data_IF_703923386603
#
_entry.id   IF_703923386603
#
_cell.length_a   1.000
_cell.length_b   1.000
_cell.length_c   1.000
_cell.angle_alpha   90.00
_cell.angle_beta   90.00
_cell.angle_gamma   90.00
#
_symmetry.space_group_name_H-M   'P 1'
#
loop_
_entity.id
_entity.type
_entity.pdbx_description
1 polymer ?
#
# COMPACT_ATOMS: atom_id res chain seq x y z
N UNK A 1 -0.96 -7.61 -13.42
CA UNK A 1 -1.31 -8.41 -12.17
C UNK A 1 -0.72 -7.92 -11.04
N UNK A 2 -1.90 -7.46 -10.00
CA UNK A 2 -1.66 -7.07 -8.55
C UNK A 2 -0.77 -8.16 -8.11
N UNK A 3 -0.56 -10.02 -8.22
CA UNK A 3 0.37 -10.67 -8.07
C UNK A 3 1.54 -10.47 -8.40
N UNK A 4 1.72 -9.72 -9.72
CA UNK A 4 3.58 -9.67 -10.20
C UNK A 4 3.69 -8.53 -9.37
N UNK A 5 2.98 -7.62 -8.85
CA UNK A 5 3.17 -6.27 -8.48
C UNK A 5 3.68 -6.74 -6.65
N UNK A 6 3.39 -7.83 -6.14
CA UNK A 6 3.43 -8.13 -4.67
C UNK A 6 4.86 -9.32 -4.62
N UNK A 7 5.30 -9.43 -6.33
CA UNK A 7 6.54 -10.80 -6.47
C UNK A 7 7.92 -10.29 -6.86
N UNK A 8 8.06 -8.93 -6.21
CA UNK A 8 9.52 -8.52 -6.61
C UNK A 8 10.32 -8.13 -5.48
N UNK A 9 11.25 -8.08 -5.31
CA UNK A 9 12.44 -8.06 -4.57
C UNK A 9 12.72 -6.47 -3.59
N UNK A 10 12.21 -5.83 -4.68
CA UNK A 10 12.31 -3.69 -4.70
C UNK A 10 10.86 -3.81 -3.24
N UNK A 11 9.90 -4.62 -3.16
CA UNK A 11 8.31 -4.68 -2.51
C UNK A 11 9.09 -3.95 -0.65
N UNK A 12 8.68 -3.18 -0.28
CA UNK A 12 8.54 -3.11 1.10
C UNK A 12 6.97 -2.53 1.37
N UNK A 13 6.79 -2.70 2.91
CA UNK A 13 5.53 -2.94 3.96
C UNK A 13 4.71 -1.41 3.24
N UNK A 14 5.09 -0.59 3.02
CA UNK A 14 4.46 0.70 2.60
C UNK A 14 4.10 0.69 0.91
N UNK A 15 4.92 0.04 0.43
CA UNK A 15 4.41 -0.28 -0.88
C UNK A 15 3.76 -1.29 -1.06
N UNK A 16 3.50 -2.39 -0.61
CA UNK A 16 2.44 -3.71 0.09
C UNK A 16 1.29 -2.97 0.59
N UNK A 17 1.43 -2.13 1.56
CA UNK A 17 -0.01 -1.29 1.52
C UNK A 17 -0.97 -0.58 0.78
N UNK A 18 0.10 0.38 0.02
CA UNK A 18 -0.34 0.93 -1.41
C UNK A 18 -1.13 -0.09 -2.31
N UNK A 19 -0.43 -1.25 -2.58
CA UNK A 19 -0.38 -2.49 -3.82
C UNK A 19 -1.74 -2.75 -3.58
N UNK A 20 -2.21 -3.36 -2.18
CA UNK A 20 -3.09 -3.90 -1.64
C UNK A 20 -4.52 -3.06 -1.37
N UNK A 21 -4.30 -1.92 -1.52
CA UNK A 21 -5.10 -0.52 -0.41
C UNK A 21 -6.04 -0.36 -2.43
N UNK A 22 -4.68 0.02 -3.11
CA UNK A 22 -5.86 0.75 -4.83
C UNK A 22 -6.27 -1.05 -4.95
N UNK A 23 -5.72 -2.32 -4.91
CA UNK A 23 -6.40 -3.45 -5.39
C UNK A 23 -7.79 -3.30 -4.31
N UNK A 24 -7.82 -3.08 -3.40
CA UNK A 24 -9.18 -3.41 -2.59
C UNK A 24 -10.42 -2.45 -3.21
N UNK A 25 -10.11 -1.16 -3.46
CA UNK A 25 -11.23 -0.17 -4.23
C UNK A 25 -11.04 -0.55 -5.30
N UNK A 26 -10.24 -1.30 -6.25
CA UNK A 26 -10.82 -1.68 -7.32
C UNK A 26 -11.60 -3.08 -7.44
N UNK A 27 -11.38 -3.88 -6.39
CA UNK A 27 -12.12 -4.41 -6.59
C UNK A 27 -13.82 -4.30 -5.68
N UNK A 28 -13.73 -3.13 -4.76
CA UNK A 28 -15.04 -2.77 -4.24
C UNK A 28 -15.78 -2.14 -5.65
N UNK A 29 -14.79 -1.38 -6.56
CA UNK A 29 -15.87 -0.47 -7.27
C UNK A 29 -16.23 -1.52 -8.61
N UNK A 30 -15.63 -2.42 -9.15
CA UNK A 30 -15.95 -3.50 -9.79
C UNK A 30 -17.06 -4.62 -9.36
N UNK A 31 -17.38 -4.41 -8.07
CA UNK A 31 -18.28 -5.07 -7.42
C UNK A 31 -19.63 -4.28 -7.76
N UNK A 32 -19.53 -2.71 -7.77
CA UNK A 32 -20.37 -2.22 -7.47
C UNK A 32 -20.99 -1.63 -8.98
N UNK A 33 -20.66 -2.00 -9.92
CA UNK A 33 -20.31 -1.75 -11.68
C UNK A 33 -21.14 -2.69 -12.06
N UNK A 34 -20.64 -4.33 -11.43
CA UNK A 34 -21.60 -5.36 -12.04
C UNK A 34 -22.47 -5.40 -11.53
N UNK A 35 -22.79 -5.34 -10.03
CA UNK A 35 -24.10 -5.07 -9.50
C UNK A 35 -25.35 -3.98 -9.92
N UNK A 36 -24.72 -3.52 -10.89
CA UNK A 36 -25.54 -2.53 -11.38
C UNK A 36 -25.71 -2.67 -13.10
N UNK A 37 -25.26 -3.44 -13.17
CA UNK A 37 -25.35 -4.26 -14.34
C UNK A 37 -24.15 -3.38 -15.45
N UNK A 38 -23.18 -2.81 -15.07
CA UNK A 38 -22.27 -1.86 -16.01
C UNK A 38 -21.34 -3.05 -15.98
N UNK A 39 -20.83 -3.00 -17.18
CA UNK A 39 -19.65 -3.92 -17.94
C UNK A 39 -18.97 -3.62 -18.81
N UNK A 40 -19.34 -1.58 -19.07
CA UNK A 40 -18.21 -0.81 -20.13
C UNK A 40 -16.50 -1.31 -19.43
N UNK A 41 -16.36 -1.74 -18.50
CA UNK A 41 -15.11 -1.56 -17.91
C UNK A 41 -14.44 -3.38 -18.55
N UNK A 42 -14.97 -4.30 -19.04
CA UNK A 42 -15.34 -5.59 -18.99
C UNK A 42 -15.22 -6.25 -20.62
N UNK A 43 -14.21 -5.46 -21.13
CA UNK A 43 -14.77 -6.07 -22.52
C UNK A 43 -15.61 -7.69 -22.92
N UNK A 44 -14.66 -8.24 -22.51
CA UNK A 44 -15.37 -9.53 -22.31
C UNK A 44 -16.86 -9.57 -21.96
N UNK A 45 -17.02 -9.17 -21.00
CA UNK A 45 -18.76 -9.35 -20.34
C UNK A 45 -19.50 -8.51 -20.72
N UNK A 46 -18.79 -6.82 -21.47
CA UNK A 46 -19.90 -5.77 -22.34
C UNK A 46 -20.20 -6.65 -23.31
N UNK A 47 -19.93 -7.91 -24.25
CA UNK A 47 -20.46 -9.01 -24.95
C UNK A 47 -21.00 -9.82 -24.80
N UNK A 48 -21.26 -9.96 -23.47
CA UNK A 48 -22.08 -11.22 -23.38
C UNK A 48 -23.45 -10.66 -22.51
N UNK A 49 -24.68 -11.61 -22.94
CA UNK A 49 -25.52 -11.44 -22.36
C UNK A 49 -25.93 -12.20 -20.68
N UNK A 50 -25.63 -11.04 -19.43
CA UNK A 50 -25.46 -11.51 -18.07
C UNK A 50 -26.95 -11.54 -17.89
N UNK A 51 -27.06 -12.95 -17.59
CA UNK A 51 -28.46 -13.13 -16.42
C UNK A 51 -28.54 -12.15 -15.23
N UNK A 52 -29.55 -11.82 -14.56
CA UNK A 52 -29.53 -11.52 -12.79
C UNK A 52 -28.94 -12.13 -11.96
N UNK A 53 -28.83 -13.57 -12.08
CA UNK A 53 -28.32 -14.93 -11.47
C UNK A 53 -27.23 -14.82 -11.33
N UNK A 54 -26.13 -14.39 -12.49
CA UNK A 54 -24.88 -14.38 -12.77
C UNK A 54 -24.35 -13.12 -12.56
N UNK A 55 -24.79 -12.42 -12.36
CA UNK A 55 -25.06 -11.21 -11.75
C UNK A 55 -24.47 -10.93 -10.12
N UNK A 56 -25.06 -11.21 -9.44
CA UNK A 56 -25.73 -11.89 -8.11
C UNK A 56 -24.39 -12.73 -7.85
N UNK A 57 -24.35 -13.89 -8.60
CA UNK A 57 -22.82 -15.00 -8.28
C UNK A 57 -21.76 -14.22 -8.59
N UNK A 58 -20.87 -13.26 -9.50
CA UNK A 58 -20.10 -12.30 -9.72
C UNK A 58 -20.35 -11.71 -8.30
N UNK A 59 -21.14 -10.50 -7.85
CA UNK A 59 -20.83 -9.83 -6.91
C UNK A 59 -20.38 -11.07 -6.05
N UNK A 60 -21.46 -11.93 -5.43
CA UNK A 60 -21.09 -12.88 -4.03
C UNK A 60 -19.37 -13.52 -4.18
N UNK A 61 -18.87 -13.48 -5.78
CA UNK A 61 -17.17 -13.92 -5.42
C UNK A 61 -16.24 -12.68 -5.29
N UNK A 62 -16.76 -11.47 -6.00
CA UNK A 62 -16.38 -10.56 -5.44
C UNK A 62 -16.09 -9.92 -4.05
N UNK A 63 -17.35 -10.09 -3.58
CA UNK A 63 -17.38 -10.15 -1.76
C UNK A 63 -16.47 -11.18 -1.29
N UNK A 64 -16.33 -12.18 -1.62
CA UNK A 64 -14.97 -13.24 -0.68
C UNK A 64 -14.05 -13.03 -0.71
N UNK A 65 -13.49 -12.63 -2.13
CA UNK A 65 -11.81 -12.35 -2.84
C UNK A 65 -11.60 -10.80 -2.08
N UNK A 66 -12.96 -9.81 -1.81
CA UNK A 66 -12.81 -8.22 -0.97
C UNK A 66 -12.59 -8.95 0.11
N UNK A 67 -13.12 -9.89 0.84
CA UNK A 67 -12.78 -10.28 2.62
C UNK A 67 -11.87 -10.94 2.31
N UNK A 68 -11.23 -12.10 1.90
CA UNK A 68 -9.89 -12.75 1.82
C UNK A 68 -8.72 -11.77 2.07
N UNK A 69 -9.04 -10.91 1.16
CA UNK A 69 -7.92 -9.88 1.45
C UNK A 69 -7.89 -8.81 2.31
N UNK A 70 -8.95 -8.25 2.83
CA UNK A 70 -9.03 -7.31 3.52
C UNK A 70 -8.57 -8.47 5.39
N UNK A 71 -9.00 -9.64 5.46
CA UNK A 71 -8.65 -10.39 5.89
C UNK A 71 -6.63 -10.42 6.55
N UNK A 72 -6.79 -11.42 5.32
CA UNK A 72 -5.57 -11.94 5.34
C UNK A 72 -4.16 -10.89 5.25
N UNK A 73 -4.58 -9.54 5.26
CA UNK A 73 -4.12 -8.81 5.16
C UNK A 73 -3.93 -7.48 6.26
N UNK A 74 -4.92 -7.81 6.99
CA UNK A 74 -5.34 -6.83 8.06
C UNK A 74 -3.99 -5.66 8.43
N UNK A 75 -3.38 -6.59 8.98
CA UNK A 75 -1.73 -5.99 9.55
C UNK A 75 -1.51 -5.12 8.97
N UNK A 76 -1.16 -4.97 7.46
CA UNK A 76 -0.66 -4.55 6.78
C UNK A 76 -1.84 -3.21 6.22
N UNK A 77 -2.82 -3.43 6.16
CA UNK A 77 -4.24 -2.37 5.71
C UNK A 77 -4.31 -1.34 6.86
N UNK A 78 -3.68 -1.98 8.08
CA UNK A 78 -3.80 -1.16 9.21
C UNK A 78 -2.79 -0.24 9.87
N UNK A 79 -1.85 -0.85 9.16
CA UNK A 79 0.04 -0.45 9.66
C UNK A 79 -0.22 1.27 9.51
N UNK A 80 0.10 2.15 10.38
CA UNK A 80 0.50 3.24 10.59
C UNK A 80 1.74 3.72 9.98
N UNK A 81 2.14 4.01 8.78
CA UNK A 81 3.25 5.49 8.51
C UNK A 81 3.54 6.13 9.23
N UNK A 82 4.50 5.67 9.94
CA UNK A 82 5.04 7.32 10.97
C UNK A 82 5.41 8.06 10.13
N UNK A 83 5.09 9.68 10.24
CA UNK A 83 5.78 10.50 8.94
C UNK A 83 7.58 10.60 9.27
N UNK A 84 8.41 10.16 10.45
CA UNK A 84 9.87 10.43 9.93
C UNK A 84 10.19 9.44 9.42
N UNK A 85 9.39 7.89 9.09
CA UNK A 85 9.79 7.47 8.09
C UNK A 85 9.83 7.72 6.50
N UNK A 86 9.20 8.05 6.24
CA UNK A 86 8.78 9.32 4.92
C UNK A 86 10.40 10.26 4.71
N UNK A 87 10.45 11.16 6.07
CA UNK A 87 11.06 12.05 5.84
C UNK A 87 11.34 11.82 7.63
N UNK A 88 13.02 11.43 7.55
CA UNK A 88 13.01 11.68 9.13
C UNK A 88 13.62 13.07 9.81
N UNK A 89 13.77 14.09 8.71
CA UNK A 89 14.36 15.60 8.68
C UNK A 89 13.30 16.55 9.05
N UNK A 90 11.89 15.86 9.15
CA UNK A 90 10.18 16.51 9.71
C UNK A 90 10.66 17.05 10.91
N UNK A 91 9.13 17.44 11.15
CA UNK A 91 9.10 17.92 12.54
C UNK A 91 9.33 16.95 13.63
N UNK A 92 10.66 16.93 14.50
CA UNK A 92 10.79 16.25 15.09
C UNK A 92 10.01 16.42 16.93
N UNK A 93 9.88 17.57 17.07
CA UNK A 93 9.11 17.75 18.06
C UNK A 93 7.31 16.93 18.63
N UNK A 94 7.07 16.75 16.76
CA UNK A 94 5.69 16.19 17.76
C UNK A 94 5.79 14.45 17.37
N UNK A 95 7.08 14.11 17.32
CA UNK A 95 7.45 12.61 17.24
C UNK A 95 7.55 11.88 18.56
N UNK A 96 7.32 10.94 18.95
CA UNK A 96 7.29 10.00 20.33
C UNK A 96 8.65 10.46 20.65
N UNK A 97 8.60 10.83 21.94
CA UNK A 97 9.85 11.09 22.92
C UNK A 97 11.18 9.78 22.61
N UNK A 98 10.32 8.96 22.50
CA UNK A 98 11.71 7.48 22.65
C UNK A 98 12.57 7.58 21.21
N UNK A 99 12.11 8.45 19.80
CA UNK A 99 12.87 8.36 18.85
C UNK A 99 13.61 9.66 18.57
N UNK A 100 12.99 10.92 19.62
CA UNK A 100 13.52 11.84 19.18
C UNK A 100 14.67 12.07 19.38
N UNK A 101 15.77 12.00 20.01
CA UNK A 101 17.48 11.45 20.49
C UNK A 101 17.84 11.07 18.86
N UNK A 102 17.42 9.85 18.17
CA UNK A 102 18.09 9.40 17.20
C UNK A 102 17.78 10.30 16.07
N UNK A 103 16.68 10.66 15.80
CA UNK A 103 16.43 12.03 15.10
C UNK A 103 16.82 13.07 15.02
N UNK A 104 17.20 13.30 16.08
CA UNK A 104 17.93 14.93 16.23
C UNK A 104 19.37 14.51 15.87
N UNK A 105 19.86 13.42 16.39
CA UNK A 105 21.14 13.24 15.67
C UNK A 105 21.21 13.11 14.27
N UNK A 106 20.43 12.22 13.93
CA UNK A 106 20.30 11.98 11.93
C UNK A 106 20.35 13.28 11.57
N UNK A 107 19.08 14.51 12.15
CA UNK A 107 18.87 15.57 11.37
C UNK A 107 20.36 16.59 11.36
N UNK A 108 21.10 16.29 11.95
CA UNK A 108 22.64 16.87 12.30
C UNK A 108 23.77 16.61 11.47
N UNK A 109 23.34 15.41 10.73
CA UNK A 109 24.13 14.59 10.21
C UNK A 109 24.01 15.07 8.75
N UNK A 110 24.86 16.26 8.13
CA UNK A 110 24.79 16.36 6.95
C UNK A 110 25.07 15.49 5.61
N UNK A 111 26.17 14.38 6.03
CA UNK A 111 26.52 13.63 5.14
C UNK A 111 24.73 12.48 4.77
N UNK A 112 24.49 11.98 6.02
CA UNK A 112 22.98 11.94 5.62
C UNK A 112 22.33 12.12 5.14
N UNK A 113 22.08 13.57 4.96
CA UNK A 113 21.13 14.36 4.32
C UNK A 113 21.63 14.17 2.90
N UNK A 114 22.31 14.11 2.56
CA UNK A 114 23.35 13.84 1.10
C UNK A 114 22.44 12.23 0.46
N UNK A 115 22.84 11.31 1.74
CA UNK A 115 22.70 9.80 1.00
C UNK A 115 20.44 10.10 0.78
N UNK A 116 19.75 10.49 1.49
CA UNK A 116 18.78 10.80 1.83
C UNK A 116 18.08 10.99 0.58
N UNK A 117 18.80 11.84 -0.56
CA UNK A 117 18.27 12.44 -1.58
C UNK A 117 17.61 11.15 -2.61
N UNK A 118 18.11 9.77 -2.48
CA UNK A 118 18.25 8.67 -2.97
C UNK A 118 16.54 8.30 -3.01
N UNK A 119 15.75 8.97 -1.91
CA UNK A 119 14.57 8.95 -1.33
C UNK A 119 14.74 8.00 0.07
N UNK A 120 13.77 7.71 0.68
CA UNK A 120 13.66 6.96 1.69
C UNK A 120 13.62 5.54 2.10
N UNK A 121 13.74 5.16 0.89
CA UNK A 121 13.44 3.56 0.26
C UNK A 121 15.21 2.98 0.33
N UNK A 122 15.92 3.95 -0.05
CA UNK A 122 17.24 3.70 -0.09
C UNK A 122 18.34 3.84 1.18
N UNK A 123 17.66 4.92 1.37
CA UNK A 123 18.54 5.18 3.19
C UNK A 123 18.15 4.54 4.08
N UNK A 124 16.73 3.65 3.98
CA UNK A 124 16.68 3.01 5.38
C UNK A 124 17.11 1.56 5.07
N UNK A 125 17.02 0.67 3.99
CA UNK A 125 18.17 -0.19 3.42
C UNK A 125 19.57 -0.39 3.72
N UNK A 126 19.83 0.41 4.01
CA UNK A 126 21.51 0.79 4.29
C UNK A 126 21.74 -0.25 5.77
N UNK A 127 22.89 -1.55 5.93
CA UNK A 127 22.46 -2.36 6.51
C UNK A 127 23.30 -2.16 8.16
N UNK A 128 24.32 -0.71 7.93
CA UNK A 128 24.34 0.03 8.92
C UNK A 128 24.21 1.97 8.66
N UNK A 129 23.49 2.50 9.64
CA UNK A 129 23.55 3.91 9.25
C UNK A 129 24.54 4.15 10.28
N UNK A 130 25.70 4.82 10.20
CA UNK A 130 26.51 5.04 10.93
C UNK A 130 26.23 6.50 11.17
N UNK A 131 25.41 6.12 12.51
CA UNK A 131 24.97 7.24 13.67
C UNK A 131 26.36 7.25 14.70
N UNK A 132 27.23 8.23 14.48
CA UNK A 132 28.53 8.53 15.23
C UNK A 132 29.83 7.31 15.96
#
# INVERSE_FOLDING_TARGET
MVNLQLQGDSLNLIKTKSILSAFLVRVKLMKQNIGRSEFSQFPNLSQTSCQEDDVSTYVQHLNALYSDFESGFEDILTMVILPWIINPYGDIEETNVIIQEELTELSTNEELKVQFKNGYQQFWLQNNIPVT
#
